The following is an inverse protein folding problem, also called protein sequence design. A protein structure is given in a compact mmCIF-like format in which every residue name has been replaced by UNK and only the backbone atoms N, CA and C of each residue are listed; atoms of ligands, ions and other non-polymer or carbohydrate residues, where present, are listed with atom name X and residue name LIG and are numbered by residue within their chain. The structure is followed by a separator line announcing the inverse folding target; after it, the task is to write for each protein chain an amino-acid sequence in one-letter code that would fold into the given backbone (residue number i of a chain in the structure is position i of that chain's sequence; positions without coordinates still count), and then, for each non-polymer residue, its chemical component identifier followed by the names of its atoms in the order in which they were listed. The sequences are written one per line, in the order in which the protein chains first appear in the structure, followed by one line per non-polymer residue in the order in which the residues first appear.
data_IF_556751397179
#
_entry.id   IF_556751397179
#
_cell.length_a   1.000
_cell.length_b   1.000
_cell.length_c   1.000
_cell.angle_alpha   90.00
_cell.angle_beta   90.00
_cell.angle_gamma   90.00
#
_symmetry.space_group_name_H-M   'P 1'
#
loop_
_entity.id
_entity.type
_entity.pdbx_description
1 polymer ?
#
# COMPACT_ATOMS: atom_id res chain seq x y z
N UNK A 1 0.90 -1.24 28.46
CA UNK A 1 0.61 -1.64 27.61
C UNK A 1 0.50 -2.65 26.30
N UNK A 2 -0.53 -2.82 25.82
CA UNK A 2 -1.54 -3.67 25.50
C UNK A 2 -0.73 -3.52 23.70
N UNK A 3 -0.51 -5.01 23.58
CA UNK A 3 -0.19 -5.34 21.69
C UNK A 3 -0.92 -5.62 20.95
N UNK A 4 -2.11 -4.80 20.20
CA UNK A 4 -2.72 -5.18 19.17
C UNK A 4 -2.34 -5.49 17.97
N UNK A 5 -2.93 -7.07 17.70
CA UNK A 5 -2.64 -7.63 16.43
C UNK A 5 -3.71 -7.23 15.12
N UNK A 6 -3.24 -6.44 14.11
CA UNK A 6 -4.19 -6.69 12.72
C UNK A 6 -4.12 -8.46 11.91
N UNK A 7 -4.92 -8.88 11.47
CA UNK A 7 -4.96 -9.67 10.69
C UNK A 7 -6.03 -9.21 10.34
N UNK A 8 -5.18 -9.27 8.48
CA UNK A 8 -6.14 -9.31 7.41
C UNK A 8 -5.73 -10.62 6.56
N UNK A 9 -6.85 -10.84 5.61
CA UNK A 9 -7.29 -11.82 4.95
C UNK A 9 -6.37 -12.18 3.70
N UNK A 10 -5.97 -10.41 3.40
CA UNK A 10 -5.21 -10.74 1.83
C UNK A 10 -3.62 -11.11 2.30
N UNK A 11 -2.84 -11.95 1.88
CA UNK A 11 -1.50 -12.29 2.21
C UNK A 11 -0.65 -11.89 0.64
N UNK A 12 0.13 -10.67 0.56
CA UNK A 12 1.09 -10.77 -0.73
C UNK A 12 2.79 -10.83 -0.17
N UNK A 13 3.19 -10.64 -1.49
CA UNK A 13 4.77 -10.83 -1.10
C UNK A 13 5.41 -9.36 -1.31
N UNK A 14 6.46 -9.28 -0.57
CA UNK A 14 7.38 -7.93 -0.64
C UNK A 14 7.52 -7.52 -2.27
N UNK A 15 7.96 -6.60 -2.42
CA UNK A 15 8.11 -6.14 -3.74
C UNK A 15 9.65 -6.78 -4.15
N UNK A 16 10.63 -6.64 -2.94
CA UNK A 16 12.30 -7.13 -3.34
C UNK A 16 12.31 -8.48 -3.74
N UNK A 17 11.46 -9.23 -3.82
CA UNK A 17 11.18 -10.86 -4.21
C UNK A 17 10.90 -10.30 -5.65
N UNK A 18 10.23 -9.42 -6.97
CA UNK A 18 9.29 -9.60 -7.68
C UNK A 18 10.38 -10.02 -8.74
N UNK A 19 9.65 -11.25 -9.64
CA UNK A 19 10.13 -12.31 -10.60
C UNK A 19 10.52 -11.45 -11.70
N UNK A 20 9.63 -10.00 -12.23
CA UNK A 20 10.20 -9.30 -13.43
C UNK A 20 9.46 -7.82 -13.60
N UNK A 21 10.50 -7.12 -13.79
CA UNK A 21 10.40 -5.27 -13.34
C UNK A 21 8.85 -5.52 -14.04
N UNK A 22 8.22 -5.50 -14.94
CA UNK A 22 6.75 -5.97 -15.07
C UNK A 22 5.99 -5.86 -14.30
N UNK A 23 5.66 -6.92 -12.97
CA UNK A 23 5.12 -6.88 -11.73
C UNK A 23 5.73 -6.50 -10.83
N UNK A 24 6.70 -5.80 -10.55
CA UNK A 24 7.07 -4.59 -9.94
C UNK A 24 6.63 -3.33 -10.45
N UNK A 25 6.52 -3.22 -11.86
CA UNK A 25 6.31 -1.70 -12.18
C UNK A 25 4.51 -1.55 -12.09
N UNK A 26 3.76 -2.90 -12.24
CA UNK A 26 2.39 -2.52 -12.15
C UNK A 26 2.14 -2.46 -10.50
N UNK A 27 2.71 -3.04 -9.66
CA UNK A 27 2.40 -2.89 -8.31
C UNK A 27 2.54 -1.72 -7.92
N UNK A 28 3.79 -1.01 -8.25
CA UNK A 28 3.96 0.51 -8.36
C UNK A 28 2.94 1.73 -8.33
N UNK A 29 2.41 1.53 -10.13
CA UNK A 29 1.03 1.90 -10.45
C UNK A 29 0.08 1.95 -10.00
N UNK A 30 -0.57 0.48 -9.24
CA UNK A 30 -1.71 0.42 -8.50
C UNK A 30 -1.22 0.89 -7.30
N UNK A 31 0.00 0.74 -6.31
CA UNK A 31 -0.42 1.85 -4.97
C UNK A 31 -0.28 3.06 -5.33
N UNK A 32 0.45 3.70 -6.72
CA UNK A 32 -0.15 5.13 -6.74
C UNK A 32 -1.75 5.39 -6.89
N UNK A 33 -2.34 4.60 -7.70
CA UNK A 33 -3.78 5.06 -7.71
C UNK A 33 -4.32 4.32 -6.81
N UNK A 34 -4.34 3.87 -5.76
CA UNK A 34 -4.49 3.39 -4.49
C UNK A 34 -4.66 5.08 -3.48
N UNK A 35 -3.30 5.39 -3.48
CA UNK A 35 -2.85 6.57 -2.48
C UNK A 35 -4.15 8.00 -3.62
N UNK A 36 -4.17 7.83 -4.89
CA UNK A 36 -5.05 8.91 -5.61
C UNK A 36 -6.28 8.68 -4.99
N UNK A 37 -6.85 7.71 -5.05
CA UNK A 37 -7.72 7.35 -4.26
C UNK A 37 -8.33 7.70 -3.01
N UNK A 38 -7.41 7.46 -2.02
CA UNK A 38 -7.26 7.72 -0.68
C UNK A 38 -7.42 9.43 -0.53
N UNK A 39 -6.43 10.21 -1.40
CA UNK A 39 -6.54 11.79 -1.21
C UNK A 39 -7.83 12.07 -2.07
N UNK A 40 -8.21 11.98 -2.90
CA UNK A 40 -9.24 12.35 -3.72
C UNK A 40 -10.46 11.65 -3.13
N UNK A 41 -10.70 11.00 -2.94
CA UNK A 41 -11.73 10.02 -2.52
C UNK A 41 -12.17 9.90 -0.24
N UNK A 42 -11.02 10.02 0.03
CA UNK A 42 -11.32 9.55 1.29
C UNK A 42 -10.47 10.95 2.39
N UNK A 43 -10.03 11.51 1.41
CA UNK A 43 -9.33 12.59 2.37
C UNK A 43 -8.12 12.24 3.17
N UNK A 44 -7.03 11.23 2.54
CA UNK A 44 -6.17 10.86 3.51
C UNK A 44 -5.23 10.88 2.62
N UNK A 45 -4.32 11.06 3.28
CA UNK A 45 -2.66 11.25 2.89
C UNK A 45 -1.70 10.42 3.41
N UNK A 46 -1.54 9.20 2.89
CA UNK A 46 -0.78 7.72 2.93
C UNK A 46 0.70 8.42 3.56
N UNK A 47 1.33 9.25 3.62
CA UNK A 47 2.98 9.83 3.68
C UNK A 47 3.80 8.90 3.81
N UNK A 48 4.29 7.09 3.29
CA UNK A 48 5.13 6.33 2.97
C UNK A 48 4.55 5.77 2.14
N UNK A 49 5.26 6.13 0.55
CA UNK A 49 4.54 5.02 -0.34
C UNK A 49 5.84 4.70 -1.11
N UNK A 50 6.58 3.68 0.10
CA UNK A 50 7.61 2.97 -0.07
C UNK A 50 7.76 1.58 -0.28
N UNK A 51 8.52 0.93 -1.27
CA UNK A 51 9.17 -0.50 -1.58
C UNK A 51 8.43 -1.77 -0.50
N UNK A 52 8.55 -1.07 1.01
CA UNK A 52 8.52 -1.85 1.97
C UNK A 52 7.39 -2.14 2.47
N UNK A 53 6.09 -0.78 1.99
CA UNK A 53 5.08 -0.28 2.35
C UNK A 53 3.55 -1.37 0.93
N UNK A 54 4.30 -1.46 -0.17
CA UNK A 54 3.47 -1.89 -1.03
C UNK A 54 3.78 -3.74 -1.12
N UNK A 55 2.57 -4.35 -1.00
CA UNK A 55 2.36 -5.64 -1.32
C UNK A 55 2.38 -6.19 -2.25
N UNK A 56 2.81 -7.24 -3.50
CA UNK A 56 2.47 -7.69 -4.67
C UNK A 56 1.78 -8.82 -4.08
N UNK A 57 0.32 -8.55 -5.18
CA UNK A 57 -0.56 -9.81 -5.28
C UNK A 57 -0.89 -10.41 -6.47
N UNK A 58 -1.34 -11.87 -6.79
CA UNK A 58 -1.83 -12.43 -7.75
C UNK A 58 -2.44 -11.39 -8.84
N UNK A 59 -3.43 -10.84 -8.33
CA UNK A 59 -4.30 -9.38 -8.71
C UNK A 59 -3.57 -8.16 -9.00
N UNK A 60 -2.42 -7.58 -8.22
CA UNK A 60 -1.38 -6.76 -8.31
C UNK A 60 -1.08 -5.88 -7.33
N UNK A 61 -1.01 -4.40 -6.89
CA UNK A 61 0.12 -3.96 -6.26
C UNK A 61 -1.44 -3.58 -4.65
N UNK A 62 -1.12 -3.77 -3.41
CA UNK A 62 -1.36 -3.45 -2.32
C UNK A 62 -0.83 -2.14 -1.48
N UNK A 63 -1.10 -1.34 -1.22
CA UNK A 63 -0.58 -0.41 -0.55
C UNK A 63 -1.24 -0.71 0.84
N UNK A 64 0.11 -0.81 2.00
CA UNK A 64 -0.40 -0.77 3.37
C UNK A 64 0.44 -0.41 4.43
N UNK A 65 0.22 -0.22 5.60
CA UNK A 65 1.20 0.16 6.73
C UNK A 65 0.81 2.09 6.52
N UNK A 66 -0.54 2.34 6.99
CA UNK A 66 -1.45 3.52 7.07
C UNK A 66 -1.48 3.92 8.45
N UNK A 67 -0.35 3.96 9.42
CA UNK A 67 -0.05 4.25 10.79
C UNK A 67 0.35 6.09 10.87
N UNK A 68 0.94 6.14 9.91
CA UNK A 68 2.19 7.41 9.18
C UNK A 68 0.67 8.10 8.27
N UNK A 69 -0.51 7.82 8.19
CA UNK A 69 -1.44 8.98 7.92
C UNK A 69 -1.87 10.24 8.03
N UNK A 70 -2.27 11.11 7.55
CA UNK A 70 -2.78 11.93 7.92
C UNK A 70 -4.36 12.53 7.19
N UNK A 71 -5.21 12.68 7.81
CA UNK A 71 -6.94 13.37 7.23
C UNK A 71 -6.58 14.98 6.53
N UNK A 72 -6.58 14.87 5.25
CA UNK A 72 -6.59 16.19 4.71
C UNK A 72 -8.17 17.00 5.20
N UNK A 73 -7.72 18.31 6.33
CA UNK A 73 -8.78 19.25 6.52
C UNK A 73 -9.42 19.44 5.11
N UNK A 74 -10.53 20.02 5.32
CA UNK A 74 -11.76 19.91 3.78
C UNK A 74 -11.45 21.13 3.84
#
# INVERSE_FOLDING_TARGET
HRHYWLVLDTVGESMTKFPSSYMFLCSVLDAVYCHNDAVNKAKVLHRDISAGNILMTETGGILIDWDLSKRLEV
#
